data_IF_212424754583
#
_entry.id   IF_212424754583
#
_cell.length_a   1.000
_cell.length_b   1.000
_cell.length_c   1.000
_cell.angle_alpha   90.00
_cell.angle_beta   90.00
_cell.angle_gamma   90.00
#
_symmetry.space_group_name_H-M   'P 1'
#
loop_
_entity.id
_entity.type
_entity.pdbx_description
1 polymer ?
#
# COMPACT_ATOMS: atom_id res chain seq x y z
N UNK A 1 2.64 8.59 -17.20
CA UNK A 1 3.38 9.68 -15.97
C UNK A 1 4.27 10.26 -16.62
N UNK A 2 4.54 11.55 -16.36
CA UNK A 2 6.02 12.54 -16.14
C UNK A 2 6.28 13.04 -15.78
N UNK A 3 7.09 13.67 -15.24
CA UNK A 3 7.54 14.33 -14.05
C UNK A 3 6.60 15.30 -13.48
N UNK A 4 6.04 16.04 -14.76
CA UNK A 4 5.90 17.06 -14.07
C UNK A 4 3.72 16.59 -13.89
N UNK A 5 3.29 15.82 -14.04
CA UNK A 5 2.03 14.95 -14.18
C UNK A 5 2.59 14.10 -13.24
N UNK A 6 3.32 13.44 -12.06
CA UNK A 6 3.54 13.14 -11.18
C UNK A 6 3.24 14.86 -10.45
N UNK A 7 4.06 15.27 -10.21
CA UNK A 7 3.70 16.69 -9.57
C UNK A 7 2.41 17.56 -9.59
N UNK A 8 2.05 17.35 -10.45
CA UNK A 8 0.69 18.03 -10.04
C UNK A 8 -0.12 17.24 -9.63
N UNK A 9 -0.69 16.24 -9.19
CA UNK A 9 -1.00 14.89 -9.00
C UNK A 9 -0.97 14.43 -7.75
N UNK A 10 0.68 14.82 -6.85
CA UNK A 10 0.95 15.13 -5.84
C UNK A 10 0.40 16.12 -5.01
N UNK A 11 0.23 16.84 -5.80
CA UNK A 11 -0.71 18.11 -5.04
C UNK A 11 -1.99 17.71 -3.79
N UNK A 12 -2.86 16.68 -4.70
CA UNK A 12 -4.08 16.39 -3.63
C UNK A 12 -3.25 15.09 -2.80
N UNK A 13 -3.16 15.31 -1.16
CA UNK A 13 -3.01 14.89 0.29
C UNK A 13 -3.75 13.58 -0.01
N UNK A 14 -4.71 13.02 -0.74
CA UNK A 14 -4.93 12.16 -0.97
C UNK A 14 -4.67 10.92 -1.69
N UNK A 15 -3.98 11.63 -2.53
CA UNK A 15 -3.50 10.43 -3.75
C UNK A 15 -2.28 9.51 -3.02
N UNK A 16 -2.62 8.39 -2.92
CA UNK A 16 -1.65 7.36 -2.20
C UNK A 16 -1.08 6.02 -3.82
N UNK A 17 -0.28 6.66 -4.10
CA UNK A 17 0.02 5.86 -5.87
C UNK A 17 0.43 4.48 -5.27
N UNK A 18 1.70 4.63 -4.22
CA UNK A 18 1.91 2.84 -3.81
C UNK A 18 0.34 1.71 -3.71
N UNK A 19 0.03 2.73 -2.62
CA UNK A 19 -1.33 1.70 -2.55
C UNK A 19 -2.31 1.56 -3.19
N UNK A 20 -2.63 2.59 -4.33
CA UNK A 20 -3.12 2.19 -5.72
C UNK A 20 -2.88 1.17 -5.95
N UNK A 21 -1.47 1.37 -6.18
CA UNK A 21 -1.04 -0.57 -6.72
C UNK A 21 -0.89 -1.58 -6.40
N UNK A 22 -0.95 -1.16 -5.37
CA UNK A 22 -0.98 -2.53 -4.50
C UNK A 22 -2.39 -2.85 -4.50
N UNK A 23 -3.41 -2.11 -4.39
CA UNK A 23 -4.88 -2.18 -4.31
C UNK A 23 -5.42 -2.83 -5.92
N UNK A 24 -4.52 -2.34 -7.30
CA UNK A 24 -4.76 -2.78 -8.44
C UNK A 24 -4.32 -4.53 -8.41
N UNK A 25 -3.25 -4.44 -8.01
CA UNK A 25 -2.41 -5.58 -7.86
C UNK A 25 -3.48 -7.12 -7.29
N UNK A 26 -4.18 -6.62 -6.39
CA UNK A 26 -4.86 -7.66 -5.31
C UNK A 26 -6.80 -7.69 -6.20
N UNK A 27 -6.90 -6.25 -6.65
CA UNK A 27 -7.88 -6.39 -7.27
C UNK A 27 -8.24 -7.40 -8.95
N UNK A 28 -6.72 -7.52 -9.24
CA UNK A 28 -6.75 -8.59 -10.21
C UNK A 28 -6.60 -10.08 -10.09
N UNK A 29 -6.24 -10.16 -8.84
CA UNK A 29 -6.72 -11.44 -8.13
C UNK A 29 -8.05 -11.82 -7.65
N UNK A 30 -8.76 -10.87 -7.09
CA UNK A 30 -9.82 -11.10 -6.19
C UNK A 30 -11.01 -10.31 -6.36
N UNK A 31 -11.07 -9.94 -7.86
CA UNK A 31 -12.15 -8.92 -8.69
C UNK A 31 -12.47 -7.40 -7.59
N UNK A 32 -13.41 -7.16 -7.70
CA UNK A 32 -14.31 -6.32 -7.03
C UNK A 32 -14.69 -6.73 -5.61
N UNK A 33 -14.22 -7.92 -5.31
CA UNK A 33 -14.07 -8.13 -3.61
C UNK A 33 -13.40 -7.04 -3.11
N UNK A 34 -14.33 -6.16 -1.68
CA UNK A 34 -14.02 -5.41 -0.87
C UNK A 34 -13.17 -6.35 0.32
N UNK A 35 -11.68 -5.77 0.66
CA UNK A 35 -11.40 -6.49 1.37
C UNK A 35 -11.97 -5.85 2.92
N UNK A 36 -11.71 -6.94 3.76
CA UNK A 36 -10.93 -6.31 4.95
C UNK A 36 -10.19 -5.51 5.62
N UNK A 37 -10.29 -4.16 5.85
CA UNK A 37 -9.07 -3.50 6.04
C UNK A 37 -8.89 -3.06 7.14
N UNK A 38 -7.32 -2.80 7.81
CA UNK A 38 -6.95 -2.69 9.07
C UNK A 38 -5.89 -2.10 9.29
N UNK A 39 -5.95 -0.48 9.65
CA UNK A 39 -4.79 0.66 9.74
C UNK A 39 -4.46 0.66 11.13
N UNK A 40 -3.20 0.84 11.30
CA UNK A 40 -2.03 1.19 12.37
C UNK A 40 -2.95 2.23 13.23
N UNK A 41 -3.09 3.00 14.28
CA UNK A 41 -2.85 4.17 14.67
C UNK A 41 -2.11 5.04 13.87
N UNK A 42 -3.02 6.13 13.40
CA UNK A 42 -2.70 7.07 12.67
C UNK A 42 -1.06 7.68 13.66
N UNK A 43 -1.40 8.51 14.60
CA UNK A 43 -0.19 9.19 15.60
C UNK A 43 1.06 7.76 15.99
N UNK A 44 0.67 6.70 16.25
CA UNK A 44 2.09 5.87 15.97
C UNK A 44 2.36 5.43 15.33
N UNK A 45 2.27 5.76 13.46
CA UNK A 45 3.30 5.12 12.16
C UNK A 45 4.58 6.03 12.47
N UNK A 46 5.24 5.21 11.54
CA UNK A 46 6.64 5.13 12.03
C UNK A 46 6.62 6.80 11.32
N UNK A 47 5.98 7.52 10.13
CA UNK A 47 5.75 8.71 8.78
C UNK A 47 5.10 9.91 10.51
N UNK A 48 5.03 9.63 11.45
CA UNK A 48 4.58 10.87 12.12
C UNK A 48 5.70 10.46 13.05
N UNK A 49 6.83 9.79 13.45
CA UNK A 49 7.96 9.55 14.25
C UNK A 49 7.41 8.60 15.51
N UNK A 50 6.28 7.44 15.13
CA UNK A 50 6.00 6.61 15.87
C UNK A 50 7.04 5.11 15.71
N UNK A 51 6.71 4.32 16.03
CA UNK A 51 7.22 2.66 16.50
C UNK A 51 6.08 1.72 14.98
N UNK A 52 5.02 2.03 14.56
CA UNK A 52 4.42 1.05 13.70
C UNK A 52 4.76 1.36 12.33
N UNK A 53 5.78 0.48 11.91
CA UNK A 53 6.06 1.02 10.47
C UNK A 53 5.66 -0.19 9.21
N UNK A 54 4.34 -0.22 9.90
CA UNK A 54 2.90 -0.68 8.63
C UNK A 54 1.56 0.04 9.42
N UNK A 55 1.02 0.77 8.34
CA UNK A 55 0.26 1.52 8.07
C UNK A 55 -0.97 1.04 8.22
N UNK A 56 -1.24 -0.61 7.47
CA UNK A 56 -2.56 -1.10 8.00
C UNK A 56 -1.88 -2.80 6.90
N UNK A 57 -3.24 -3.16 7.03
CA UNK A 57 -3.13 -4.66 6.35
C UNK A 57 -4.37 -4.84 5.72
N UNK A 58 -5.08 -5.50 4.52
CA UNK A 58 -6.01 -5.96 3.64
C UNK A 58 -6.20 -7.49 4.05
N UNK A 59 -6.82 -8.13 4.25
CA UNK A 59 -7.46 -9.88 4.12
C UNK A 59 -8.43 -9.83 3.54
N UNK A 60 -8.02 -10.35 1.97
CA UNK A 60 -9.15 -11.03 0.95
C UNK A 60 -9.53 -12.66 1.44
N UNK A 61 -11.11 -12.69 1.05
CA UNK A 61 -11.01 -14.40 0.73
C UNK A 61 -10.64 -15.24 -0.05
N UNK A 62 -9.70 -15.93 -0.23
CA UNK A 62 -9.72 -16.82 -1.44
C UNK A 62 -10.98 -17.98 -1.76
N UNK A 63 -11.11 -18.20 -2.63
CA UNK A 63 -12.00 -19.51 -2.95
C UNK A 63 -11.28 -20.92 -3.00
N UNK A 64 -10.07 -20.79 -2.36
CA UNK A 64 -9.32 -22.15 -2.22
C UNK A 64 -9.37 -22.43 -0.56
N UNK A 65 -10.16 -21.19 0.52
CA UNK A 65 -10.59 -21.64 1.82
C UNK A 65 -9.06 -20.32 2.64
N UNK A 66 -8.72 -20.04 2.12
CA UNK A 66 -7.78 -19.26 2.92
C UNK A 66 -8.03 -17.81 2.75
N UNK A 67 -7.82 -16.91 3.95
CA UNK A 67 -7.92 -15.52 3.78
C UNK A 67 -6.01 -15.38 3.07
N UNK A 68 -6.39 -14.08 2.23
CA UNK A 68 -4.64 -14.19 1.99
C UNK A 68 -4.78 -12.64 2.18
N UNK A 69 -3.56 -12.27 3.18
CA UNK A 69 -3.40 -10.77 3.94
C UNK A 69 -1.83 -10.53 3.30
N UNK A 70 -2.20 -9.33 2.89
CA UNK A 70 -1.09 -7.82 2.34
C UNK A 70 -0.84 -6.96 2.86
N UNK A 71 0.59 -6.57 3.50
CA UNK A 71 0.74 -5.27 4.41
C UNK A 71 0.80 -4.01 3.40
N UNK A 72 0.75 -3.25 3.95
CA UNK A 72 0.95 -1.62 3.66
C UNK A 72 1.61 -1.00 4.62
N UNK A 73 3.14 -1.03 4.11
CA UNK A 73 3.84 0.34 4.86
C UNK A 73 5.59 -0.01 4.32
N UNK A 74 5.87 -1.03 3.80
CA UNK A 74 7.10 -1.42 3.43
C UNK A 74 7.65 -0.78 2.10
N UNK A 75 6.50 -0.64 1.33
CA UNK A 75 6.78 0.43 -0.26
C UNK A 75 6.35 1.72 0.34
N UNK A 76 6.76 2.37 -0.74
CA UNK A 76 6.36 3.94 -0.74
C UNK A 76 4.97 4.30 -1.41
N UNK A 77 3.77 4.45 -0.22
CA UNK A 77 2.55 4.62 0.00
C UNK A 77 2.03 5.67 -0.72
N UNK A 78 2.96 6.77 -0.60
CA UNK A 78 2.26 7.97 -0.37
C UNK A 78 2.84 8.75 -1.55
N UNK A 79 2.64 9.88 -2.16
CA UNK A 79 3.11 10.55 -3.39
C UNK A 79 4.68 11.16 -2.43
N UNK A 80 5.39 10.84 -3.19
CA UNK A 80 6.88 11.15 -2.55
C UNK A 80 7.61 11.39 -3.68
N UNK A 81 8.42 12.83 -4.39
CA UNK A 81 8.71 13.44 -5.09
C UNK A 81 10.31 12.93 -5.05
N UNK A 82 11.16 12.72 -4.09
CA UNK A 82 12.16 12.20 -3.84
C UNK A 82 12.61 10.27 -4.16
N UNK A 83 11.62 9.72 -4.24
CA UNK A 83 11.44 8.77 -4.80
C UNK A 83 11.56 8.49 -5.82
N UNK A 84 10.83 9.59 -6.90
CA UNK A 84 10.58 9.17 -8.16
C UNK A 84 12.06 8.72 -8.97
N UNK A 85 11.80 7.77 -9.97
CA UNK A 85 12.95 7.23 -10.46
C UNK A 85 13.84 6.24 -10.21
N UNK A 86 13.89 6.34 -8.58
CA UNK A 86 14.79 5.39 -7.96
C UNK A 86 14.73 4.20 -8.14
N UNK A 87 15.21 3.29 -8.37
CA UNK A 87 15.11 1.54 -8.64
C UNK A 87 13.98 0.93 -7.91
N UNK A 88 13.63 1.40 -5.99
CA UNK A 88 13.15 0.51 -5.30
C UNK A 88 12.52 1.44 -4.82
N UNK A 89 10.45 0.82 -4.55
CA UNK A 89 9.67 1.93 -3.76
C UNK A 89 9.83 1.35 -2.29
N UNK A 90 10.61 2.51 -1.43
CA UNK A 90 11.28 2.27 -0.18
C UNK A 90 11.91 0.88 -0.19
N UNK A 91 11.49 -0.76 0.64
CA UNK A 91 12.37 -1.45 0.64
C UNK A 91 11.99 -2.43 -0.53
N UNK A 92 10.97 -1.86 -1.45
CA UNK A 92 10.73 -2.38 -2.74
C UNK A 92 10.00 -3.88 -3.29
N UNK A 93 9.43 -4.43 -1.76
CA UNK A 93 8.02 -5.36 -1.50
C UNK A 93 7.07 -4.86 -0.20
N UNK A 94 6.26 -5.70 -0.44
CA UNK A 94 4.97 -6.02 0.40
C UNK A 94 5.23 -7.41 1.24
N UNK A 95 4.86 -7.93 2.17
CA UNK A 95 4.69 -9.20 2.83
C UNK A 95 2.82 -9.23 2.66
N UNK A 96 3.13 -10.67 2.35
CA UNK A 96 2.11 -11.38 2.18
C UNK A 96 1.82 -12.56 3.08
N UNK A 97 0.63 -13.07 3.48
CA UNK A 97 0.37 -14.21 4.53
C UNK A 97 -0.55 -14.81 3.83
N UNK A 98 -0.86 -16.47 3.60
CA UNK A 98 -1.82 -17.08 3.21
C UNK A 98 -2.35 -18.16 4.84
N UNK A 99 -3.56 -17.55 4.86
CA UNK A 99 -4.30 -18.43 6.51
C UNK A 99 -5.12 -18.74 6.48
N UNK A 100 -5.53 -20.15 7.10
CA UNK A 100 -6.58 -21.15 6.99
C UNK A 100 -7.21 -21.00 8.00
#
# INVERSE_FOLDING_TARGET
>A
MTVEEFKEKAKDSEWAPGWDEIEQAFQAVYGDQEPSHFGTVITSRAIFGGQEFLDGYSAYRSENGYSHIVTFGMSELYAEEDRLGKQYSKWGYEMTVKLK
#
